data_IF_805241867411
#
_entry.id   IF_805241867411
#
_cell.length_a   1.000
_cell.length_b   1.000
_cell.length_c   1.000
_cell.angle_alpha   90.00
_cell.angle_beta   90.00
_cell.angle_gamma   90.00
#
_symmetry.space_group_name_H-M   'P 1'
#
loop_
_entity.id
_entity.type
_entity.pdbx_description
1 polymer ?
#
# COMPACT_ATOMS: atom_id res chain seq x y z
N UNK A 1 3.87 -4.36 -15.14
CA UNK A 1 4.40 -3.09 -14.48
C UNK A 1 5.85 -3.80 -14.85
N UNK A 2 6.20 -2.97 -16.00
CA UNK A 2 7.32 -2.65 -16.93
C UNK A 2 8.47 -1.89 -16.57
N UNK A 3 8.17 -0.81 -15.21
CA UNK A 3 9.15 -0.04 -15.00
C UNK A 3 8.75 0.77 -13.44
N UNK A 4 9.28 0.38 -12.37
CA UNK A 4 9.05 0.60 -11.45
C UNK A 4 10.41 0.87 -10.59
N UNK A 5 10.51 1.84 -10.16
CA UNK A 5 12.01 2.40 -9.44
C UNK A 5 11.66 1.71 -8.02
N UNK A 6 13.34 1.79 -7.67
CA UNK A 6 13.76 0.56 -6.92
C UNK A 6 12.89 1.01 -5.38
N UNK A 7 12.74 2.23 -5.27
CA UNK A 7 12.14 2.60 -3.78
C UNK A 7 10.76 2.50 -4.10
N UNK A 8 9.71 2.60 -4.82
CA UNK A 8 8.44 2.41 -5.29
C UNK A 8 8.26 0.58 -5.31
N UNK A 9 9.11 0.19 -5.74
CA UNK A 9 8.92 -1.23 -5.19
C UNK A 9 9.03 -1.88 -3.98
N UNK A 10 10.38 -1.13 -3.27
CA UNK A 10 10.50 -1.64 -1.56
C UNK A 10 9.12 -1.20 -1.48
N UNK A 11 8.49 -0.25 -1.31
CA UNK A 11 7.07 0.43 -0.38
C UNK A 11 5.94 -0.94 -0.90
N UNK A 12 6.18 -1.39 -2.23
CA UNK A 12 5.06 -2.37 -2.43
C UNK A 12 5.65 -3.47 -1.87
N UNK A 13 6.44 -4.04 -1.72
CA UNK A 13 7.06 -5.46 -0.95
C UNK A 13 6.62 -4.94 0.55
N UNK A 14 7.05 -3.70 0.96
CA UNK A 14 6.58 -3.36 2.41
C UNK A 14 4.94 -3.63 2.92
N UNK A 15 4.38 -2.97 1.47
CA UNK A 15 2.94 -3.36 1.65
C UNK A 15 2.58 -4.54 2.00
N UNK A 16 3.15 -5.53 0.58
CA UNK A 16 3.08 -7.11 1.28
C UNK A 16 3.10 -7.67 2.51
N UNK A 17 4.44 -7.02 3.20
CA UNK A 17 4.26 -8.18 4.28
C UNK A 17 3.31 -7.33 5.69
N UNK A 18 2.75 -6.05 5.03
CA UNK A 18 1.42 -5.54 5.67
C UNK A 18 0.51 -6.01 5.66
N UNK A 19 0.26 -6.66 4.90
CA UNK A 19 -1.49 -7.06 4.00
C UNK A 19 -1.12 -8.60 4.64
N UNK A 20 -0.22 -9.24 4.18
CA UNK A 20 0.32 -11.03 4.73
C UNK A 20 -0.36 -11.13 6.90
N UNK A 21 0.15 -9.70 7.17
CA UNK A 21 0.49 -9.44 8.80
C UNK A 21 -1.23 -9.15 9.20
N UNK A 22 -1.50 -8.31 8.56
CA UNK A 22 -2.98 -7.56 8.56
C UNK A 22 -4.08 -9.11 8.45
N UNK A 23 -3.91 -9.84 7.16
CA UNK A 23 -4.67 -11.03 6.73
C UNK A 23 -5.06 -12.43 8.13
N UNK A 24 -3.50 -12.56 8.26
CA UNK A 24 -3.06 -13.49 9.54
C UNK A 24 -3.88 -12.96 10.64
N UNK A 25 -3.61 -11.92 10.87
CA UNK A 25 -4.54 -11.14 12.30
C UNK A 25 -6.03 -11.52 12.16
N UNK A 26 -6.42 -10.97 11.37
CA UNK A 26 -8.24 -11.66 11.05
C UNK A 26 -8.65 -12.69 11.07
N UNK A 27 -7.78 -13.74 10.87
CA UNK A 27 -8.05 -15.59 10.45
C UNK A 27 -7.61 -15.81 11.89
N UNK A 28 -6.44 -14.89 12.51
CA UNK A 28 -6.66 -15.29 14.46
C UNK A 28 -7.34 -14.35 15.41
N UNK A 29 -8.78 -13.67 14.26
CA UNK A 29 -9.34 -12.51 15.26
C UNK A 29 -8.39 -11.27 16.43
N UNK A 30 -7.21 -11.24 15.81
CA UNK A 30 -6.54 -10.43 16.35
C UNK A 30 -6.84 -9.16 15.65
N UNK A 31 -7.44 -7.88 16.41
CA UNK A 31 -7.68 -6.84 15.56
C UNK A 31 -6.89 -6.12 16.27
N UNK A 32 -6.17 -6.20 17.31
CA UNK A 32 -5.11 -4.80 17.63
C UNK A 32 -3.92 -5.44 17.03
N UNK A 33 -3.43 -6.53 16.56
CA UNK A 33 -2.47 -6.74 15.55
C UNK A 33 -3.06 -6.34 14.37
N UNK A 34 -4.54 -6.36 13.89
CA UNK A 34 -4.61 -5.72 12.51
C UNK A 34 -4.08 -3.78 12.61
N UNK A 35 -4.42 -3.23 14.06
CA UNK A 35 -4.73 -1.90 13.98
C UNK A 35 -2.65 -1.55 13.80
N UNK A 36 -2.12 -2.71 14.55
CA UNK A 36 -0.75 -1.77 15.13
C UNK A 36 0.46 -2.12 13.78
N UNK A 37 -0.24 -3.22 12.69
CA UNK A 37 0.69 -3.73 11.71
C UNK A 37 0.45 -2.66 10.33
N UNK A 38 -1.30 -2.23 10.46
CA UNK A 38 -1.53 -0.78 9.85
C UNK A 38 -0.68 0.38 9.88
N UNK A 39 -0.64 0.72 11.46
CA UNK A 39 -0.42 2.13 11.93
C UNK A 39 1.14 2.21 11.79
N UNK A 40 2.17 0.67 12.10
CA UNK A 40 3.36 0.55 11.91
C UNK A 40 3.65 1.41 10.46
N UNK A 41 3.11 0.40 9.63
CA UNK A 41 3.54 0.63 8.02
C UNK A 41 3.15 1.92 7.59
N UNK A 42 1.79 2.54 8.13
CA UNK A 42 1.56 3.98 7.36
C UNK A 42 2.42 4.65 7.88
N UNK A 43 3.06 4.97 9.18
CA UNK A 43 3.11 5.77 10.04
C UNK A 43 5.27 5.51 9.74
N UNK A 44 5.96 4.67 9.95
CA UNK A 44 7.08 4.35 9.56
C UNK A 44 7.56 4.46 8.24
N UNK A 45 6.87 3.56 6.96
CA UNK A 45 7.32 2.80 6.08
C UNK A 45 7.06 4.15 4.80
N UNK A 46 5.29 4.26 5.37
CA UNK A 46 5.10 4.99 4.08
C UNK A 46 5.13 6.41 4.31
N UNK A 47 4.97 7.16 5.88
CA UNK A 47 4.88 8.93 6.01
C UNK A 47 6.28 8.62 6.25
N UNK A 48 7.10 8.31 7.59
CA UNK A 48 8.24 8.72 7.53
C UNK A 48 9.48 8.64 6.74
N UNK A 49 9.21 8.16 5.62
CA UNK A 49 10.11 7.35 4.80
C UNK A 49 9.89 7.44 3.25
N UNK A 50 8.72 6.68 3.16
CA UNK A 50 8.88 6.58 1.66
C UNK A 50 8.38 7.81 0.87
N UNK A 51 7.26 8.78 1.33
CA UNK A 51 6.25 10.26 1.40
C UNK A 51 8.04 11.05 1.13
N UNK A 52 8.75 11.17 2.23
CA UNK A 52 9.68 11.99 2.58
C UNK A 52 11.20 11.73 1.19
N UNK A 53 10.93 10.68 0.87
CA UNK A 53 12.18 10.17 -0.19
C UNK A 53 11.84 10.44 -1.22
N UNK A 54 9.52 10.56 -1.50
CA UNK A 54 9.59 10.80 -3.18
C UNK A 54 8.82 11.59 -3.73
N UNK A 55 8.71 12.55 -2.23
CA UNK A 55 8.34 13.82 -2.68
C UNK A 55 8.29 15.02 -3.19
N UNK A 56 9.63 15.21 -3.39
CA UNK A 56 9.92 15.83 -4.90
C UNK A 56 9.53 15.85 -5.83
N UNK A 57 10.06 14.57 -6.65
CA UNK A 57 9.35 14.06 -7.56
C UNK A 57 8.24 14.13 -8.01
N UNK A 58 7.33 13.65 -6.74
CA UNK A 58 5.75 13.95 -6.69
C UNK A 58 5.49 15.19 -7.04
N UNK A 59 6.46 16.20 -6.67
CA UNK A 59 5.81 17.58 -6.64
C UNK A 59 6.74 18.72 -7.93
N UNK A 60 7.52 18.11 -8.25
CA UNK A 60 8.53 19.31 -9.58
C UNK A 60 8.47 18.13 -11.05
N UNK A 61 8.28 17.04 -10.73
CA UNK A 61 8.56 16.09 -12.18
C UNK A 61 6.88 16.20 -13.08
N UNK A 62 7.32 16.96 -14.42
CA UNK A 62 6.41 16.78 -15.47
C UNK A 62 5.45 15.57 -15.04
N UNK A 63 3.85 15.33 -15.73
CA UNK A 63 3.13 14.55 -15.79
C UNK A 63 3.21 13.50 -16.26
N UNK A 64 4.32 13.53 -17.35
CA UNK A 64 4.60 12.09 -18.08
C UNK A 64 5.63 11.53 -17.64
N UNK A 65 6.95 12.02 -16.49
CA UNK A 65 7.72 11.32 -16.26
C UNK A 65 7.48 10.06 -15.85
N UNK A 66 8.19 9.06 -16.43
CA UNK A 66 8.10 7.81 -15.60
C UNK A 66 8.28 7.70 -14.04
N UNK A 67 9.30 8.57 -13.86
CA UNK A 67 9.67 8.42 -11.96
C UNK A 67 8.33 8.89 -11.20
N UNK A 68 7.09 9.84 -11.93
CA UNK A 68 6.75 10.58 -11.12
C UNK A 68 5.31 9.35 -11.37
N UNK A 69 5.30 8.52 -11.99
CA UNK A 69 4.33 7.57 -12.89
C UNK A 69 4.48 6.13 -12.00
N UNK A 70 5.91 6.09 -11.19
CA UNK A 70 6.28 4.81 -10.96
C UNK A 70 5.77 5.10 -9.22
N UNK A 71 5.99 6.54 -8.64
CA UNK A 71 5.54 6.29 -7.25
C UNK A 71 4.03 6.59 -7.55
N UNK A 72 3.15 7.17 -8.32
CA UNK A 72 1.72 7.07 -8.17
C UNK A 72 1.32 6.17 -8.57
N UNK A 73 1.86 4.88 -9.22
CA UNK A 73 0.97 3.86 -9.23
C UNK A 73 1.40 2.95 -8.35
N UNK A 74 2.71 2.91 -7.67
CA UNK A 74 2.95 2.02 -6.00
C UNK A 74 2.04 3.26 -5.16
N UNK A 75 1.73 4.29 -4.82
CA UNK A 75 0.68 4.49 -3.93
C UNK A 75 -0.93 4.51 -4.16
N UNK A 76 -0.98 4.45 -6.11
CA UNK A 76 -2.80 3.77 -5.71
C UNK A 76 -2.37 2.64 -5.24
N UNK A 77 -1.44 1.43 -5.46
CA UNK A 77 -1.61 0.30 -5.58
C UNK A 77 -1.83 0.12 -3.67
N UNK A 78 -0.92 0.69 -2.88
CA UNK A 78 -1.12 0.75 -1.55
C UNK A 78 -2.24 1.23 -0.95
N UNK A 79 -2.92 2.67 -1.34
CA UNK A 79 -4.21 3.01 -0.76
C UNK A 79 -5.02 2.23 -0.96
N UNK A 80 -5.63 1.88 -2.08
CA UNK A 80 -6.70 1.02 -2.80
C UNK A 80 -6.62 -0.38 -1.37
N UNK A 81 -4.98 -0.84 -1.68
CA UNK A 81 -5.31 -1.86 -0.46
C UNK A 81 -5.37 -1.58 0.52
N UNK A 82 -4.54 -0.89 1.31
CA UNK A 82 -5.13 -0.83 2.43
C UNK A 82 -6.66 -0.32 2.78
N UNK A 83 -7.22 0.58 1.79
CA UNK A 83 -8.90 1.15 2.14
C UNK A 83 -9.93 -0.48 2.18
N UNK A 84 -9.20 -1.19 1.59
CA UNK A 84 -9.91 -2.87 1.33
C UNK A 84 -9.58 -3.35 2.51
N UNK A 85 -8.06 -3.59 3.28
CA UNK A 85 -7.77 -4.26 4.14
C UNK A 85 -8.83 -3.71 5.84
N UNK A 86 -8.72 -2.41 5.84
CA UNK A 86 -8.69 -1.34 6.87
C UNK A 86 -10.59 -1.04 6.68
N UNK A 87 -11.47 -1.62 6.05
CA UNK A 87 -12.81 -1.55 6.12
C UNK A 87 -13.87 -2.00 6.75
N UNK A 88 -13.29 -2.81 7.54
CA UNK A 88 -13.79 -3.85 8.95
C UNK A 88 -13.77 -3.25 9.90
N UNK A 89 -12.40 -2.31 9.95
CA UNK A 89 -12.77 -1.87 11.24
C UNK A 89 -13.17 -0.29 10.72
N UNK A 90 -12.78 0.75 10.11
CA UNK A 90 -12.53 2.09 9.55
C UNK A 90 -13.89 1.99 8.19
N UNK A 91 -14.94 1.20 8.95
CA UNK A 91 -16.16 1.23 7.80
C UNK A 91 -16.21 2.45 6.98
N UNK A 92 -16.40 3.17 7.41
CA UNK A 92 -16.83 4.72 6.64
C UNK A 92 -16.15 5.33 6.36
N UNK A 93 -15.12 5.67 6.68
CA UNK A 93 -13.48 5.86 6.60
C UNK A 93 -13.05 5.82 5.17
N UNK A 94 -12.81 4.06 5.25
CA UNK A 94 -12.75 3.45 3.80
C UNK A 94 -13.33 3.51 2.91
N UNK A 95 -15.03 3.51 3.22
CA UNK A 95 -15.78 3.56 2.06
C UNK A 95 -15.40 4.96 1.52
N UNK A 96 -15.43 5.84 2.08
CA UNK A 96 -15.06 7.83 1.75
C UNK A 96 -13.98 7.90 0.55
N UNK A 97 -13.10 7.34 1.32
CA UNK A 97 -11.65 7.01 0.84
C UNK A 97 -11.80 6.29 -0.68
N UNK A 98 -12.74 5.32 -0.48
CA UNK A 98 -13.00 4.34 -2.03
C UNK A 98 -13.55 5.06 -3.04
N UNK A 99 -14.05 6.12 -2.86
CA UNK A 99 -14.91 6.96 -3.46
C UNK A 99 -14.09 7.58 -4.11
N UNK A 100 -13.18 8.28 -3.34
CA UNK A 100 -12.06 9.32 -4.27
C UNK A 100 -11.17 9.17 -4.95
N UNK A 101 -10.42 7.59 -4.93
CA UNK A 101 -9.54 6.87 -5.41
C UNK A 101 -9.91 6.78 -7.08
N UNK A 102 -9.23 6.89 -7.77
CA UNK A 102 -8.95 7.21 -9.40
C UNK A 102 -9.20 6.08 -10.05
N UNK A 103 -10.09 5.58 -10.99
CA UNK A 103 -9.70 4.39 -11.52
C UNK A 103 -11.36 3.92 -11.14
N UNK A 104 -11.67 2.67 -12.40
CA UNK A 104 -13.09 2.16 -12.32
C UNK A 104 -12.64 0.92 -10.94
N UNK A 105 -13.89 0.99 -10.43
CA UNK A 105 -14.39 0.68 -8.90
C UNK A 105 -15.54 0.49 -8.66
N UNK A 106 -15.88 -0.70 -8.01
CA UNK A 106 -16.71 -1.11 -7.17
C UNK A 106 -17.77 -0.16 -6.22
N UNK A 107 -19.40 0.08 -6.29
CA UNK A 107 -19.90 1.40 -5.43
C UNK A 107 -19.52 1.72 -4.34
N UNK A 108 -18.94 0.36 -3.91
CA UNK A 108 -18.36 0.60 -2.10
C UNK A 108 -17.39 -0.57 -1.90
N UNK A 109 -16.15 -0.42 -0.94
CA UNK A 109 -15.36 -0.70 -0.67
C UNK A 109 -15.84 -1.93 0.08
N UNK A 110 -17.18 -2.33 0.47
CA UNK A 110 -17.75 -3.44 0.84
C UNK A 110 -17.74 -4.45 0.06
N UNK A 111 -17.25 -4.28 -1.11
CA UNK A 111 -17.99 -5.19 -2.06
C UNK A 111 -16.73 -5.62 -2.68
N UNK A 112 -15.62 -5.17 -2.12
CA UNK A 112 -14.10 -5.81 -2.68
C UNK A 112 -13.77 -6.53 -2.18
N UNK A 113 -13.22 -7.98 -2.64
CA UNK A 113 -12.45 -8.67 -1.87
C UNK A 113 -10.72 -8.34 -1.09
N UNK A 114 -10.81 -8.55 -0.59
CA UNK A 114 -9.33 -8.07 0.38
C UNK A 114 -7.83 -8.25 -1.04
N UNK A 115 -7.26 -7.64 -1.05
CA UNK A 115 -5.96 -8.05 -1.93
C UNK A 115 -5.55 -9.34 -1.37
N UNK A 116 -5.55 -10.87 -2.08
CA UNK A 116 -5.39 -11.93 -1.72
C UNK A 116 -4.51 -12.29 -2.63
N UNK A 117 -3.81 -13.63 -2.31
CA UNK A 117 -3.21 -14.27 -3.64
C UNK A 117 -2.36 -13.55 -4.48
N UNK A 118 -2.26 -13.67 -6.00
CA UNK A 118 -1.94 -13.48 -6.85
C UNK A 118 -1.39 -11.60 -6.26
N UNK A 119 -2.12 -10.77 -5.95
CA UNK A 119 -1.75 -9.40 -6.11
C UNK A 119 -0.58 -8.95 -5.30
N UNK A 120 -0.67 -9.65 -3.69
CA UNK A 120 0.45 -9.45 -3.27
C UNK A 120 1.13 -10.29 -3.33
N UNK A 121 1.28 -11.52 -4.11
CA UNK A 121 2.72 -12.40 -4.35
C UNK A 121 3.55 -11.39 -5.78
N UNK A 122 2.48 -10.64 -6.32
CA UNK A 122 3.54 -9.97 -7.52
C UNK A 122 4.11 -9.06 -6.58
N UNK A 123 3.90 -8.43 -5.76
CA UNK A 123 4.62 -7.46 -4.91
C UNK A 123 5.74 -7.10 -4.29
N UNK A 124 6.03 -8.75 -3.54
CA UNK A 124 6.51 -9.53 -2.22
C UNK A 124 8.01 -9.51 -2.99
N UNK A 125 8.47 -8.73 -2.16
CA UNK A 125 10.10 -9.24 -3.12
C UNK A 125 10.97 -8.85 -1.17
N UNK A 126 11.35 -10.51 -0.10
CA UNK A 126 12.06 -10.00 0.22
C UNK A 126 13.30 -9.94 0.95
N UNK A 127 14.25 -9.83 -0.23
CA UNK A 127 15.48 -9.56 -0.58
C UNK A 127 15.51 -7.95 -0.79
N UNK A 128 14.47 -7.62 -1.43
CA UNK A 128 14.91 -6.09 -1.57
C UNK A 128 14.35 -5.28 -0.63
N UNK A 129 13.52 -5.51 0.20
CA UNK A 129 13.19 -4.97 1.89
C UNK A 129 14.65 -5.63 3.12
N UNK A 130 15.16 -6.95 3.17
CA UNK A 130 16.15 -7.03 4.08
C UNK A 130 17.51 -6.32 2.87
N UNK A 131 17.39 -5.95 1.89
CA UNK A 131 18.61 -5.00 1.20
C UNK A 131 18.32 -3.86 2.20
N UNK A 132 17.19 -3.21 1.74
CA UNK A 132 17.21 -1.61 2.47
C UNK A 132 16.92 -1.83 4.01
N UNK A 133 16.59 -2.57 4.63
CA UNK A 133 16.75 -2.67 5.87
C UNK A 133 18.12 -2.46 6.35
N UNK A 134 19.36 -2.97 5.60
CA UNK A 134 20.86 -2.76 5.92
C UNK A 134 21.47 -1.61 5.56
N UNK A 135 21.09 -0.86 5.13
CA UNK A 135 21.63 0.45 4.39
C UNK A 135 20.74 1.22 5.42
#
# INVERSE_FOLDING_TARGET
LRWQLEIDRWALAKYAECDERIITAYDDYDYAAVFQAANTFITVDVSAFYVDVTKDRMYTFGAKSEARRSGQTAMLAIVDGLARLLAPVLSVTMDELWQTLPGPRLPSVHLALFPMGEETARVRDPGLVARWAAS
#
